data_IF_923465733571
#
_entry.id   IF_923465733571
#
_cell.length_a   1.000
_cell.length_b   1.000
_cell.length_c   1.000
_cell.angle_alpha   90.00
_cell.angle_beta   90.00
_cell.angle_gamma   90.00
#
_symmetry.space_group_name_H-M   'P 1'
#
loop_
_entity.id
_entity.type
_entity.pdbx_description
1 polymer ?
#
# COMPACT_ATOMS: atom_id res chain seq x y z
N UNK A 1 -43.21 7.73 13.28
CA UNK A 1 -42.18 6.94 13.94
C UNK A 1 -42.93 5.79 13.18
N UNK A 2 -43.19 5.02 12.80
CA UNK A 2 -43.59 4.04 11.95
C UNK A 2 -42.20 3.41 10.91
N UNK A 3 -41.17 4.18 10.07
CA UNK A 3 -40.49 3.67 9.19
C UNK A 3 -39.12 3.31 9.98
N UNK A 4 -39.19 3.78 11.62
CA UNK A 4 -37.68 3.71 11.61
C UNK A 4 -37.37 1.89 12.63
N UNK A 5 -38.65 1.78 13.23
CA UNK A 5 -38.63 0.69 13.67
C UNK A 5 -39.17 -0.83 12.47
N UNK A 6 -39.67 -0.03 11.42
CA UNK A 6 -39.67 -1.56 10.27
C UNK A 6 -38.25 -1.24 9.57
N UNK A 7 -37.39 -0.28 9.87
CA UNK A 7 -35.63 -0.53 9.19
C UNK A 7 -35.24 -1.42 10.00
N UNK A 8 -35.22 -0.78 11.38
CA UNK A 8 -34.74 -2.04 12.98
C UNK A 8 -34.81 -3.40 12.47
N UNK A 9 -35.76 -3.65 12.45
CA UNK A 9 -36.57 -5.13 12.20
C UNK A 9 -35.72 -5.68 11.12
N UNK A 10 -35.94 -5.11 9.80
CA UNK A 10 -35.89 -5.76 8.56
C UNK A 10 -34.31 -5.55 9.14
N UNK A 11 -33.04 -4.83 8.98
CA UNK A 11 -31.82 -5.22 9.85
C UNK A 11 -31.72 -6.14 10.10
N UNK A 12 -31.99 -6.11 11.34
CA UNK A 12 -32.11 -7.59 12.60
C UNK A 12 -32.26 -8.74 11.52
N UNK A 13 -33.74 -8.78 11.17
CA UNK A 13 -34.07 -9.92 9.79
C UNK A 13 -32.79 -10.61 8.85
N UNK A 14 -32.15 -9.49 8.17
CA UNK A 14 -31.06 -9.47 7.46
C UNK A 14 -29.90 -9.97 7.73
N UNK A 15 -29.48 -9.37 8.91
CA UNK A 15 -28.08 -9.57 9.57
C UNK A 15 -28.34 -11.23 10.04
N UNK A 16 -29.46 -11.37 11.51
CA UNK A 16 -29.36 -12.42 11.96
C UNK A 16 -30.16 -14.05 11.36
N UNK A 17 -31.21 -13.75 10.63
CA UNK A 17 -31.96 -14.78 10.29
C UNK A 17 -31.78 -15.09 8.64
N UNK A 18 -30.88 -14.04 7.86
CA UNK A 18 -30.34 -14.74 7.00
C UNK A 18 -28.64 -14.78 6.81
N UNK A 19 -28.24 -14.63 7.67
CA UNK A 19 -26.85 -15.15 7.90
C UNK A 19 -25.72 -13.92 7.53
N UNK A 20 -26.66 -12.44 7.46
CA UNK A 20 -25.85 -11.48 6.90
C UNK A 20 -24.45 -10.80 7.77
N UNK A 21 -24.55 -11.11 8.89
CA UNK A 21 -23.58 -11.17 9.85
C UNK A 21 -22.47 -12.56 8.93
N UNK A 22 -22.10 -13.49 8.41
CA UNK A 22 -21.34 -14.02 7.57
C UNK A 22 -20.69 -13.30 6.32
N UNK A 23 -21.26 -12.62 5.51
CA UNK A 23 -20.95 -11.74 4.98
C UNK A 23 -20.19 -10.57 5.30
N UNK A 24 -20.47 -10.07 6.17
CA UNK A 24 -19.81 -9.18 6.96
C UNK A 24 -18.22 -9.67 7.61
N UNK A 25 -18.25 -10.87 7.96
CA UNK A 25 -16.87 -11.21 8.18
C UNK A 25 -16.53 -11.90 7.11
N UNK A 26 -16.74 -12.62 5.86
CA UNK A 26 -15.96 -12.24 4.68
C UNK A 26 -15.32 -11.45 3.99
N UNK A 27 -16.31 -9.96 3.89
CA UNK A 27 -15.93 -8.71 3.70
C UNK A 27 -14.84 -7.85 4.43
N UNK A 28 -14.55 -8.46 5.91
CA UNK A 28 -13.80 -7.86 6.75
C UNK A 28 -12.73 -8.73 6.81
N UNK A 29 -12.34 -10.08 6.45
CA UNK A 29 -11.40 -11.01 5.85
C UNK A 29 -10.63 -10.23 4.18
N UNK A 30 -11.59 -10.27 3.95
CA UNK A 30 -11.25 -9.41 2.48
C UNK A 30 -10.54 -8.83 2.58
N UNK A 31 -11.26 -7.53 3.13
CA UNK A 31 -10.28 -6.00 3.63
C UNK A 31 -8.94 -6.03 3.95
N UNK A 32 -8.83 -7.21 5.08
CA UNK A 32 -7.93 -7.40 5.97
C UNK A 32 -6.49 -8.08 5.13
N UNK A 33 -7.24 -9.07 4.58
CA UNK A 33 -6.61 -9.84 3.28
C UNK A 33 -5.78 -9.12 2.26
N UNK A 34 -6.49 -7.86 1.89
CA UNK A 34 -6.25 -6.75 0.50
C UNK A 34 -5.03 -6.33 1.31
N UNK A 35 -5.38 -5.56 2.29
CA UNK A 35 -4.63 -3.78 3.45
C UNK A 35 -3.22 -4.67 3.56
N UNK A 36 -3.39 -5.91 4.75
CA UNK A 36 -2.10 -6.82 4.84
C UNK A 36 -1.23 -6.98 3.95
N UNK A 37 -1.73 -8.02 2.97
CA UNK A 37 -0.76 -8.51 2.02
C UNK A 37 -0.29 -7.46 0.98
N UNK A 38 -1.37 -6.80 0.65
CA UNK A 38 -0.83 -4.89 -0.09
C UNK A 38 0.32 -4.25 0.22
N UNK A 39 0.04 -3.80 1.62
CA UNK A 39 1.33 -3.45 2.75
C UNK A 39 2.90 -4.48 2.61
N UNK A 40 2.41 -5.73 2.67
CA UNK A 40 3.74 -6.55 3.24
C UNK A 40 4.21 -6.36 1.13
N UNK A 41 3.63 -6.49 0.50
CA UNK A 41 4.27 -6.22 -1.19
C UNK A 41 4.65 -4.72 -0.79
N UNK A 42 4.02 -3.53 -0.43
CA UNK A 42 4.23 -2.54 -0.56
C UNK A 42 5.58 -2.11 0.58
N UNK A 43 5.91 -2.50 1.17
CA UNK A 43 7.25 -2.65 1.94
C UNK A 43 8.50 -3.19 1.18
N UNK A 44 8.33 -4.50 0.85
CA UNK A 44 9.35 -5.14 0.09
C UNK A 44 9.71 -4.31 -1.39
N UNK A 45 8.75 -4.15 -2.03
CA UNK A 45 9.10 -3.39 -3.05
C UNK A 45 9.51 -1.81 -3.05
N UNK A 46 8.87 -1.33 -2.14
CA UNK A 46 9.00 0.35 -1.54
C UNK A 46 10.24 0.39 -1.51
N UNK A 47 10.87 -0.21 -0.25
CA UNK A 47 12.20 -0.34 0.56
C UNK A 47 13.23 -0.45 -0.47
N UNK A 48 13.23 -1.89 -1.75
CA UNK A 48 14.17 -1.87 -3.14
C UNK A 48 14.20 -0.74 -3.42
N UNK A 49 12.77 -0.06 -4.45
CA UNK A 49 12.92 1.43 -4.85
C UNK A 49 13.65 2.63 -4.06
N UNK A 50 13.37 2.42 -2.64
CA UNK A 50 13.56 3.24 -1.78
C UNK A 50 15.09 3.71 -2.11
N UNK A 51 15.47 2.14 -1.75
CA UNK A 51 17.30 2.17 -1.65
C UNK A 51 18.00 2.37 -3.09
N UNK A 52 17.63 2.20 -3.85
CA UNK A 52 17.66 2.73 -5.56
C UNK A 52 17.69 3.88 -5.84
N UNK A 53 16.82 4.93 -4.63
CA UNK A 53 16.46 6.34 -4.99
C UNK A 53 17.28 6.93 -3.98
N UNK A 54 17.43 6.44 -3.24
CA UNK A 54 18.72 7.16 -1.87
C UNK A 54 20.34 6.57 -2.78
N UNK A 55 20.64 6.13 -3.14
CA UNK A 55 22.12 5.45 -3.73
C UNK A 55 22.59 6.61 -4.51
N UNK A 56 23.83 7.33 -4.29
CA UNK A 56 24.47 8.42 -5.02
C UNK A 56 24.80 8.39 -6.38
N UNK A 57 24.49 8.89 -7.52
CA UNK A 57 23.91 8.81 -8.94
C UNK A 57 25.45 9.22 -9.42
N UNK A 58 26.76 9.14 -9.14
CA UNK A 58 28.00 9.11 -9.92
C UNK A 58 27.79 8.47 -11.62
N UNK A 59 27.29 7.02 -11.03
CA UNK A 59 27.74 6.05 -11.86
C UNK A 59 26.42 6.50 -13.22
N UNK A 60 26.55 5.75 -14.36
CA UNK A 60 25.48 5.93 -15.42
C UNK A 60 24.17 4.92 -15.09
N UNK A 61 24.43 3.81 -14.52
CA UNK A 61 23.44 2.74 -14.19
C UNK A 61 22.77 3.02 -13.01
N UNK A 62 23.35 3.60 -11.71
CA UNK A 62 22.53 4.49 -11.21
C UNK A 62 21.51 5.25 -10.97
N UNK A 63 21.68 5.82 -12.15
CA UNK A 63 21.27 7.27 -12.95
C UNK A 63 19.21 6.74 -13.62
N UNK A 64 19.78 5.49 -14.64
CA UNK A 64 18.83 5.31 -15.27
C UNK A 64 18.31 4.46 -14.40
N UNK A 65 18.56 3.68 -13.09
CA UNK A 65 17.50 2.34 -12.16
C UNK A 65 16.88 3.95 -11.75
N UNK A 66 17.59 4.99 -11.26
CA UNK A 66 17.01 6.10 -10.25
C UNK A 66 15.48 6.41 -11.52
N UNK A 67 15.76 6.65 -12.82
CA UNK A 67 15.24 7.24 -13.72
C UNK A 67 13.66 6.48 -13.80
N UNK A 68 13.97 5.02 -14.09
CA UNK A 68 12.88 4.49 -13.97
C UNK A 68 12.02 4.22 -13.04
N UNK A 69 13.09 4.21 -11.77
CA UNK A 69 11.98 4.25 -9.69
C UNK A 69 11.10 5.73 -9.87
N UNK A 70 11.73 6.56 -11.01
CA UNK A 70 10.98 7.85 -10.09
C UNK A 70 9.98 7.74 -11.42
N UNK A 71 9.93 7.23 -12.41
CA UNK A 71 8.88 7.06 -13.43
C UNK A 71 7.69 6.46 -13.04
N UNK A 72 8.05 4.78 -12.04
CA UNK A 72 6.82 3.92 -11.73
C UNK A 72 6.16 5.24 -10.11
N UNK A 73 7.26 5.54 -9.57
CA UNK A 73 6.71 6.49 -8.83
C UNK A 73 5.67 7.42 -9.02
N UNK A 74 5.96 8.21 -9.90
CA UNK A 74 5.15 9.35 -10.43
C UNK A 74 3.85 8.87 -11.14
N UNK A 75 4.16 7.45 -11.84
CA UNK A 75 2.90 7.08 -12.50
C UNK A 75 1.74 6.28 -11.18
N UNK A 76 1.90 5.53 -10.36
CA UNK A 76 1.08 5.42 -9.35
C UNK A 76 1.08 6.19 -7.98
N UNK A 77 1.35 6.59 -8.10
CA UNK A 77 1.07 8.20 -6.96
C UNK A 77 0.33 9.31 -7.93
N UNK A 78 0.68 9.79 -9.37
CA UNK A 78 -0.03 9.85 -9.83
C UNK A 78 -1.17 9.92 -10.57
N UNK A 79 -1.94 8.70 -10.61
CA UNK A 79 -2.97 8.15 -11.24
C UNK A 79 -4.28 7.37 -10.13
N UNK A 80 -5.75 7.74 -10.16
CA UNK A 80 -6.16 7.13 -9.08
C UNK A 80 -6.41 5.63 -8.72
N UNK A 81 -6.05 5.60 -8.14
CA UNK A 81 -6.44 3.81 -7.35
C UNK A 81 -7.08 3.03 -8.22
N UNK A 82 -8.45 3.18 -8.39
CA UNK A 82 -9.51 2.62 -8.60
C UNK A 82 -9.70 2.48 -10.33
N UNK A 83 -8.73 3.70 -10.51
CA UNK A 83 -8.00 3.30 -12.57
C UNK A 83 -7.23 2.21 -12.41
N UNK A 84 -6.39 2.57 -11.70
CA UNK A 84 -5.02 1.42 -11.77
C UNK A 84 -5.76 -0.02 -11.86
N UNK A 85 -6.44 -0.59 -10.75
CA UNK A 85 -7.42 -1.29 -10.49
C UNK A 85 -7.67 -2.00 -12.08
N UNK A 86 -8.80 -1.02 -12.04
CA UNK A 86 -9.88 -1.55 -13.44
C UNK A 86 -8.88 -1.52 -14.97
N UNK A 87 -7.62 -0.68 -14.92
CA UNK A 87 -6.42 -1.03 -16.14
C UNK A 87 -5.95 -2.44 -15.72
N UNK A 88 -5.62 -2.84 -14.61
CA UNK A 88 -4.82 -4.25 -14.41
C UNK A 88 -5.87 -5.35 -14.57
N UNK A 89 -7.38 -5.18 -13.68
CA UNK A 89 -8.00 -6.11 -14.08
C UNK A 89 -8.41 -6.09 -15.27
N UNK A 90 -9.42 -5.33 -15.86
CA UNK A 90 -10.14 -5.33 -17.38
C UNK A 90 -9.21 -5.19 -18.65
N UNK A 91 -8.05 -4.65 -18.28
CA UNK A 91 -7.12 -4.87 -19.80
C UNK A 91 -5.60 -5.53 -19.76
N UNK A 92 -4.97 -5.27 -18.58
CA UNK A 92 -3.70 -5.51 -18.53
C UNK A 92 -3.79 -7.15 -18.23
N UNK A 93 -4.28 -7.68 -17.25
CA UNK A 93 -4.04 -9.63 -17.23
C UNK A 93 -4.91 -9.98 -18.48
N UNK A 94 -6.05 -9.67 -19.01
CA UNK A 94 -6.55 -10.07 -20.16
C UNK A 94 -5.84 -10.30 -21.58
N UNK A 95 -4.88 -9.40 -21.32
CA UNK A 95 -3.93 -9.28 -22.55
C UNK A 95 -3.00 -10.22 -22.39
N UNK A 96 -2.07 -10.23 -20.97
CA UNK A 96 -0.91 -11.29 -20.89
C UNK A 96 -1.88 -12.77 -20.77
N UNK A 97 -3.40 -13.00 -21.01
CA UNK A 97 -3.42 -14.16 -20.50
C UNK A 97 -4.16 -14.98 -19.12
N UNK A 98 -3.67 -13.80 -18.29
CA UNK A 98 -3.39 -14.07 -16.90
C UNK A 98 -5.13 -14.20 -16.21
N UNK A 99 -5.44 -15.13 -15.65
CA UNK A 99 -6.68 -15.02 -14.91
C UNK A 99 -6.51 -15.22 -13.50
N UNK A 100 -7.28 -13.94 -12.74
CA UNK A 100 -6.74 -14.00 -11.54
C UNK A 100 -8.63 -13.23 -10.58
N UNK A 101 -8.75 -13.74 -9.74
CA UNK A 101 -9.96 -13.53 -8.96
C UNK A 101 -9.64 -11.79 -8.51
N UNK A 102 -11.16 -11.37 -8.52
CA UNK A 102 -10.74 -9.58 -8.04
C UNK A 102 -9.80 -9.20 -6.75
N UNK A 103 -10.17 -10.47 -5.70
CA UNK A 103 -9.21 -10.07 -4.24
C UNK A 103 -7.71 -10.36 -4.54
N UNK A 104 -7.77 -11.16 -5.65
CA UNK A 104 -5.60 -11.60 -6.09
C UNK A 104 -5.55 -10.18 -6.60
N UNK A 105 -6.29 -9.66 -7.77
CA UNK A 105 -5.73 -8.32 -8.77
C UNK A 105 -5.40 -7.09 -7.35
N UNK A 106 -6.52 -7.20 -6.58
CA UNK A 106 -6.39 -6.12 -5.64
C UNK A 106 -5.73 -5.78 -4.37
N UNK A 107 -4.73 -7.28 -4.07
CA UNK A 107 -3.73 -7.77 -3.69
C UNK A 107 -2.71 -6.88 -4.33
N UNK A 108 -2.83 -7.48 -5.93
CA UNK A 108 -1.50 -7.27 -5.85
C UNK A 108 -1.03 -5.80 -6.63
N UNK A 109 -2.08 -4.85 -6.84
CA UNK A 109 -2.58 -3.53 -7.35
C UNK A 109 -2.25 -2.24 -6.41
N UNK A 110 -3.29 -3.03 -4.91
CA UNK A 110 -2.74 -2.60 -3.63
C UNK A 110 -0.95 -2.27 -3.27
N UNK A 111 -0.52 -3.29 -3.28
CA UNK A 111 0.72 -3.65 -3.23
C UNK A 111 1.78 -2.80 -3.55
N UNK A 112 1.59 -2.94 -5.82
CA UNK A 112 2.55 -1.66 -6.52
C UNK A 112 1.96 -0.28 -6.11
N UNK A 113 0.82 0.03 -5.71
CA UNK A 113 0.18 1.36 -5.51
C UNK A 113 1.27 1.84 -4.15
N UNK A 114 1.40 0.82 -3.17
CA UNK A 114 1.52 1.26 -2.18
C UNK A 114 3.11 1.51 -1.86
N UNK A 115 4.18 0.54 -2.91
CA UNK A 115 5.37 0.50 -2.85
C UNK A 115 5.80 1.53 -3.52
N UNK A 116 5.02 2.47 -4.44
CA UNK A 116 5.61 4.22 -4.77
C UNK A 116 5.08 4.86 -3.34
N UNK A 117 4.21 4.84 -2.71
CA UNK A 117 4.00 5.55 -1.36
C UNK A 117 4.96 5.44 -0.63
N UNK A 118 5.38 3.73 -0.02
CA UNK A 118 6.19 3.04 0.85
C UNK A 118 7.69 3.78 0.46
N UNK A 119 7.86 4.20 -1.25
CA UNK A 119 9.35 3.99 -1.53
C UNK A 119 9.29 5.84 -1.17
N UNK A 120 8.34 6.69 -0.81
CA UNK A 120 8.53 8.24 -0.66
C UNK A 120 8.71 8.07 0.62
N UNK A 121 7.68 7.19 1.91
CA UNK A 121 7.93 7.49 3.11
C UNK A 121 9.53 7.03 3.46
N UNK A 122 10.21 5.92 2.99
CA UNK A 122 11.75 5.39 3.15
C UNK A 122 12.58 6.64 2.79
N UNK A 123 12.36 7.04 1.90
CA UNK A 123 13.13 8.00 0.82
C UNK A 123 13.12 9.38 1.78
N UNK A 124 12.12 9.76 2.49
CA UNK A 124 11.83 10.61 3.14
C UNK A 124 12.37 10.85 4.72
N UNK A 125 12.02 9.62 5.25
CA UNK A 125 12.45 9.52 6.33
C UNK A 125 13.95 8.99 6.66
N UNK A 126 14.55 8.54 5.99
CA UNK A 126 16.21 8.67 5.52
C UNK A 126 16.50 10.09 5.42
N UNK A 127 15.93 11.00 4.51
CA UNK A 127 16.26 12.15 4.34
C UNK A 127 16.25 13.42 5.88
N UNK A 128 15.12 13.04 6.78
CA UNK A 128 14.77 13.51 7.76
C UNK A 128 15.96 13.25 9.05
N UNK A 129 17.13 12.56 8.80
CA UNK A 129 17.92 12.49 9.56
C UNK A 129 19.04 13.43 9.28
N UNK A 130 19.33 14.25 10.62
CA UNK A 130 20.14 15.34 10.33
C UNK A 130 21.37 14.84 9.78
N UNK A 131 22.52 15.39 8.38
CA UNK A 131 23.03 14.74 7.35
C UNK A 131 24.41 14.94 8.52
N UNK A 132 24.73 15.66 9.49
CA UNK A 132 25.66 15.99 10.53
C UNK A 132 25.90 14.24 11.31
N UNK A 133 24.57 13.41 11.17
CA UNK A 133 25.23 12.12 11.90
C UNK A 133 25.92 11.26 11.03
N UNK A 134 25.80 11.46 9.55
CA UNK A 134 26.35 10.43 8.59
C UNK A 134 27.89 11.71 8.42
N UNK A 135 27.67 12.61 8.48
CA UNK A 135 29.41 13.51 8.43
C UNK A 135 30.18 12.97 9.55
N UNK A 136 29.66 12.73 10.58
CA UNK A 136 30.45 12.52 11.81
C UNK A 136 30.71 11.05 12.34
N UNK A 137 29.98 10.20 11.33
CA UNK A 137 30.17 8.77 11.23
C UNK A 137 31.16 8.97 10.42
N UNK A 138 31.41 9.31 9.42
CA UNK A 138 32.48 9.65 8.05
C UNK A 138 33.80 10.24 8.71
N UNK A 139 33.77 11.41 9.57
CA UNK A 139 34.72 11.69 9.97
C UNK A 139 35.95 10.95 10.80
N UNK A 140 34.58 9.98 11.62
CA UNK A 140 35.40 8.53 12.96
C UNK A 140 35.92 7.73 11.95
N UNK A 141 35.98 7.83 10.58
CA UNK A 141 36.56 6.93 9.64
C UNK A 141 35.73 5.56 9.62
N UNK A 142 34.41 5.90 9.55
CA UNK A 142 33.12 4.74 9.08
C UNK A 142 33.41 4.63 7.66
N UNK A 143 33.13 3.91 6.76
CA UNK A 143 32.82 3.65 5.66
C UNK A 143 31.06 4.24 5.32
N UNK A 144 30.90 4.90 3.98
CA UNK A 144 29.67 4.97 3.79
C UNK A 144 28.16 4.28 4.21
N UNK A 145 28.17 2.99 4.00
CA UNK A 145 27.46 1.73 4.37
C UNK A 145 27.44 1.61 5.76
N UNK A 146 28.39 1.33 6.50
CA UNK A 146 28.24 1.10 8.03
C UNK A 146 27.47 2.69 8.58
N UNK A 147 27.89 3.64 8.21
CA UNK A 147 27.33 5.00 8.86
C UNK A 147 25.75 5.15 8.39
N UNK A 148 25.44 4.93 7.64
CA UNK A 148 24.23 4.40 6.86
C UNK A 148 23.50 3.53 7.86
N UNK A 149 23.83 2.55 7.44
CA UNK A 149 23.22 1.16 8.76
C UNK A 149 23.25 1.13 10.29
N UNK A 150 24.79 2.11 10.47
CA UNK A 150 24.27 1.90 11.85
C UNK A 150 23.86 2.98 12.72
N UNK A 151 23.74 4.15 12.14
CA UNK A 151 23.99 5.34 12.74
C UNK A 151 22.32 6.20 11.96
N UNK A 152 22.10 6.06 10.66
CA UNK A 152 21.11 6.66 10.08
C UNK A 152 20.17 6.04 10.14
N UNK A 153 19.80 4.48 9.23
CA UNK A 153 18.67 4.01 9.36
C UNK A 153 18.10 3.73 10.60
N UNK A 154 18.69 3.40 11.64
CA UNK A 154 17.83 3.20 13.16
C UNK A 154 17.20 4.10 13.56
N UNK A 155 17.30 5.34 13.12
CA UNK A 155 17.27 6.85 13.34
C UNK A 155 16.03 7.00 12.29
N UNK A 156 16.06 6.70 11.26
CA UNK A 156 15.28 6.78 9.81
C UNK A 156 14.03 6.07 10.24
N UNK A 157 13.86 5.07 10.84
CA UNK A 157 13.12 4.02 11.20
C UNK A 157 11.89 4.42 12.29
N UNK A 158 12.56 5.12 13.43
CA UNK A 158 11.65 5.96 14.47
C UNK A 158 10.93 6.89 13.21
N UNK A 159 11.11 7.42 12.57
CA UNK A 159 10.27 8.35 12.01
C UNK A 159 9.31 8.02 10.70
N UNK A 160 10.08 6.49 9.83
CA UNK A 160 9.23 5.86 9.29
C UNK A 160 7.74 4.69 9.50
N UNK A 161 8.12 4.61 10.66
CA UNK A 161 7.11 4.04 11.41
C UNK A 161 5.75 4.63 11.89
N UNK A 162 5.39 5.55 12.40
CA UNK A 162 4.10 6.15 12.36
C UNK A 162 3.44 6.27 10.87
N UNK A 163 4.41 6.68 10.29
CA UNK A 163 4.04 6.98 8.28
C UNK A 163 3.58 5.79 7.63
N UNK A 164 4.55 4.76 8.29
CA UNK A 164 3.58 3.24 7.71
C UNK A 164 2.37 2.88 8.22
N UNK A 165 2.05 3.23 9.34
CA UNK A 165 1.33 3.25 10.18
C UNK A 165 -0.37 4.09 9.44
N UNK A 166 -0.11 5.23 9.09
CA UNK A 166 -0.93 6.38 8.21
C UNK A 166 -0.91 4.92 7.05
N UNK A 167 -0.44 5.13 6.61
CA UNK A 167 -0.52 3.92 5.07
C UNK A 167 -1.28 2.41 4.79
N UNK A 168 -0.86 2.08 6.13
CA UNK A 168 -1.85 0.99 6.25
C UNK A 168 -3.24 1.58 6.86
N UNK A 169 -3.57 2.11 7.59
CA UNK A 169 -5.14 2.67 7.65
C UNK A 169 -5.40 3.72 6.12
N UNK A 170 -5.13 3.88 5.66
CA UNK A 170 -5.37 4.39 4.28
C UNK A 170 -5.47 3.17 3.28
N UNK A 171 -4.57 2.20 3.54
CA UNK A 171 -4.92 0.76 2.47
C UNK A 171 -6.44 0.52 2.81
N UNK A 172 -6.38 0.39 4.28
CA UNK A 172 -8.10 -0.20 4.73
C UNK A 172 -9.04 0.60 3.98
N UNK A 173 -9.19 1.83 4.20
CA UNK A 173 -9.88 2.77 4.05
C UNK A 173 -10.24 2.42 1.92
N UNK A 174 -8.94 2.65 1.23
CA UNK A 174 -9.53 2.29 0.02
C UNK A 174 -9.78 1.12 -0.66
N UNK A 175 -9.72 -0.20 0.27
CA UNK A 175 -10.31 -1.26 -0.23
C UNK A 175 -11.67 -1.08 -0.85
N UNK A 176 -12.64 -0.06 -0.21
CA UNK A 176 -13.93 -0.02 -0.66
C UNK A 176 -14.17 0.01 -2.59
N UNK A 177 -12.84 0.46 -2.65
CA UNK A 177 -13.00 0.72 -4.07
C UNK A 177 -12.82 -1.05 -4.88
N UNK A 178 -12.65 -2.07 -4.53
CA UNK A 178 -12.39 -3.35 -5.21
C UNK A 178 -13.45 -3.90 -5.44
N UNK A 179 -15.04 -3.25 -5.01
CA UNK A 179 -16.23 -3.67 -5.28
C UNK A 179 -16.09 -3.31 -6.93
N UNK A 180 -15.53 -2.34 -7.91
CA UNK A 180 -15.74 -2.89 -8.94
C UNK A 180 -14.89 -3.48 -9.65
N UNK A 181 -13.92 -4.85 -9.32
CA UNK A 181 -13.40 -5.75 -9.71
C UNK A 181 -14.31 -7.03 -9.34
N UNK A 182 -15.54 -7.24 -9.07
CA UNK A 182 -15.99 -7.61 -7.82
C UNK A 182 -15.55 -8.88 -6.70
N UNK A 183 -14.48 -7.70 -6.26
CA UNK A 183 -14.23 -8.26 -4.93
C UNK A 183 -15.55 -8.15 -3.75
N UNK A 184 -15.89 -8.89 -2.75
CA UNK A 184 -16.82 -8.25 -1.62
C UNK A 184 -15.72 -7.99 -0.54
N UNK A 185 -15.98 -6.73 -0.29
CA UNK A 185 -15.02 -5.97 1.11
C UNK A 185 -15.91 -5.74 1.81
N UNK A 186 -15.61 -4.56 3.37
CA UNK A 186 -16.61 -4.63 4.00
C UNK A 186 -17.69 -3.84 3.47
N UNK A 187 -17.54 -2.69 2.77
CA UNK A 187 -18.30 -1.99 2.17
C UNK A 187 -19.53 -2.76 1.18
N UNK A 188 -18.81 -3.50 0.40
CA UNK A 188 -20.21 -4.00 0.03
C UNK A 188 -21.17 -5.09 0.62
N UNK A 189 -20.42 -5.79 2.00
CA UNK A 189 -20.69 -6.49 2.78
C UNK A 189 -21.96 -5.92 3.14
N UNK A 190 -21.93 -4.34 3.88
CA UNK A 190 -23.06 -3.67 4.58
C UNK A 190 -23.74 -3.06 3.48
N UNK A 191 -23.63 -3.00 2.08
CA UNK A 191 -24.74 -2.54 1.43
C UNK A 191 -25.76 -3.56 1.01
N UNK A 192 -25.47 -4.71 1.04
CA UNK A 192 -26.30 -5.66 1.22
C UNK A 192 -27.49 -6.00 2.27
N UNK A 193 -27.01 -5.44 3.80
CA UNK A 193 -27.59 -5.59 4.53
C UNK A 193 -29.19 -4.26 4.33
#
# INVERSE_FOLDING_TARGET
>A
MGNFGQKVSKFIEIFIEQNGYVRVLEGLKNTLLIAVIGLIIGIVLGTLIATVRVIPKYKVLPRVLNGICSFYVGLFRGTPMVVQLLVFYYVLLPIIGVKMTGVQVSMMVFGLNSAAYISEIMRSGIMSVDAGQLEAGRAVGLSFSVSMVKIVIPQAVKNILPTLGNEFIALIKETSVVSFVGAADLYVAFNYI
#
